data_IF_164283470966
#
_entry.id   IF_164283470966
#
_cell.length_a   1.000
_cell.length_b   1.000
_cell.length_c   1.000
_cell.angle_alpha   90.00
_cell.angle_beta   90.00
_cell.angle_gamma   90.00
#
_symmetry.space_group_name_H-M   'P 1'
#
loop_
_entity.id
_entity.type
_entity.pdbx_description
1 polymer ?
#
# COMPACT_ATOMS: atom_id res chain seq x y z
N UNK A 1 -6.91 7.55 4.83
CA UNK A 1 -6.28 8.75 6.00
C UNK A 1 -6.86 10.06 5.38
N UNK A 2 -6.46 10.55 3.90
CA UNK A 2 -7.27 11.52 3.58
C UNK A 2 -8.23 12.01 3.20
N UNK A 3 -9.52 10.77 2.67
CA UNK A 3 -10.68 10.68 3.43
C UNK A 3 -11.41 10.94 4.84
N UNK A 4 -10.65 10.79 5.57
CA UNK A 4 -11.16 11.22 7.12
C UNK A 4 -10.86 12.28 7.34
N UNK A 5 -9.60 12.58 7.38
CA UNK A 5 -9.58 14.25 7.84
C UNK A 5 -10.30 15.41 6.67
N UNK A 6 -10.74 14.80 5.42
CA UNK A 6 -11.83 15.87 4.95
C UNK A 6 -13.19 15.66 5.63
N UNK A 7 -13.63 14.58 6.01
CA UNK A 7 -15.16 14.39 6.34
C UNK A 7 -15.02 14.83 7.60
N UNK A 8 -13.54 14.77 8.88
CA UNK A 8 -14.18 15.03 10.00
C UNK A 8 -12.86 15.88 10.51
N UNK A 9 -13.23 16.61 11.64
CA UNK A 9 -12.35 17.50 12.36
C UNK A 9 -10.88 16.80 13.11
N UNK A 10 -9.29 17.16 12.24
CA UNK A 10 -8.12 16.42 12.62
C UNK A 10 -8.23 16.50 14.41
N UNK A 11 -9.23 17.59 15.05
CA UNK A 11 -9.03 17.62 16.78
C UNK A 11 -9.82 16.76 17.24
N UNK A 12 -10.57 15.93 16.76
CA UNK A 12 -11.09 15.32 17.26
C UNK A 12 -10.93 13.73 17.70
N UNK A 13 -9.73 13.11 16.70
CA UNK A 13 -9.35 12.51 17.21
C UNK A 13 -7.74 12.15 17.65
N UNK A 14 -6.93 11.18 18.21
CA UNK A 14 -5.87 11.34 18.71
C UNK A 14 -5.36 10.61 17.22
N UNK A 15 -3.94 11.43 16.27
CA UNK A 15 -3.33 10.73 14.98
C UNK A 15 -2.65 10.20 15.65
N UNK A 16 -2.05 9.65 16.60
CA UNK A 16 -1.08 8.58 17.07
C UNK A 16 -2.16 7.17 17.50
N UNK A 17 -3.19 7.12 17.54
CA UNK A 17 -3.88 5.82 17.35
C UNK A 17 -4.99 5.49 16.08
N UNK A 18 -5.08 7.13 15.34
CA UNK A 18 -5.98 6.91 14.09
C UNK A 18 -5.41 6.11 13.40
N UNK A 19 -3.77 6.91 13.08
CA UNK A 19 -2.96 6.28 11.93
C UNK A 19 -2.43 5.14 11.86
N UNK A 20 -2.13 4.15 12.81
CA UNK A 20 -1.81 2.67 13.09
C UNK A 20 -3.51 2.16 12.75
N UNK A 21 -4.80 2.82 13.20
CA UNK A 21 -5.82 1.85 12.79
C UNK A 21 -6.50 2.16 11.16
N UNK A 22 -6.29 3.44 10.98
CA UNK A 22 -6.01 3.38 9.68
C UNK A 22 -5.28 2.29 8.44
N UNK A 23 -3.89 2.04 9.47
CA UNK A 23 -3.54 0.84 8.76
C UNK A 23 -3.77 -0.60 8.28
N UNK A 24 -4.16 -0.58 9.81
CA UNK A 24 -5.09 -1.38 9.87
C UNK A 24 -5.98 -2.01 9.11
N UNK A 25 -6.86 -1.16 9.40
CA UNK A 25 -7.62 -1.58 7.79
C UNK A 25 -7.45 -1.37 6.86
N UNK A 26 -6.53 -0.59 6.29
CA UNK A 26 -6.02 -0.76 4.97
C UNK A 26 -5.89 -2.51 5.05
N UNK A 27 -4.71 -2.57 5.53
CA UNK A 27 -4.31 -4.40 5.27
C UNK A 27 -5.49 -5.60 5.59
N UNK A 28 -6.95 -5.07 6.17
CA UNK A 28 -8.04 -6.00 6.22
C UNK A 28 -8.19 -5.67 4.62
N UNK A 29 -8.30 -4.73 3.95
CA UNK A 29 -9.35 -4.70 2.68
C UNK A 29 -8.37 -4.93 1.39
N UNK A 30 -7.12 -4.81 1.65
CA UNK A 30 -6.39 -5.54 0.89
C UNK A 30 -5.90 -7.14 1.29
N UNK A 31 -6.82 -7.76 2.29
CA UNK A 31 -6.69 -9.03 2.45
C UNK A 31 -5.13 -9.69 3.10
N UNK A 32 -4.39 -8.57 3.61
CA UNK A 32 -3.72 -8.85 4.55
C UNK A 32 -3.77 -8.86 5.87
N UNK A 33 -4.57 -9.69 6.50
CA UNK A 33 -4.74 -9.70 7.82
C UNK A 33 -3.77 -9.89 8.81
N UNK A 34 -4.03 -8.86 9.37
CA UNK A 34 -2.85 -8.12 10.48
C UNK A 34 -4.18 -9.16 11.87
N UNK A 35 -3.69 -9.17 13.07
CA UNK A 35 -3.98 -9.17 14.40
C UNK A 35 -3.73 -7.31 15.00
N UNK A 36 -5.28 -7.44 15.46
CA UNK A 36 -5.53 -5.66 16.03
C UNK A 36 -4.06 -6.31 17.88
N UNK A 37 -3.75 -7.09 18.24
CA UNK A 37 -2.77 -7.73 19.32
C UNK A 37 -1.36 -6.80 18.76
N UNK A 38 -0.94 -7.27 17.62
CA UNK A 38 0.46 -6.72 16.69
C UNK A 38 0.24 -5.27 16.53
N UNK A 39 -0.73 -4.99 16.60
CA UNK A 39 -0.92 -2.92 16.28
C UNK A 39 -0.96 -2.49 17.53
N UNK A 40 -1.65 -3.08 19.02
CA UNK A 40 -0.92 -2.27 20.62
C UNK A 40 0.36 -2.28 20.67
N UNK A 41 0.82 -3.78 20.26
CA UNK A 41 2.69 -3.90 20.63
C UNK A 41 3.59 -2.77 19.73
N UNK A 42 3.35 -2.88 18.16
CA UNK A 42 4.08 -1.75 17.60
C UNK A 42 3.82 -0.18 18.17
N UNK A 43 2.42 0.21 18.13
CA UNK A 43 2.08 1.67 19.30
C UNK A 43 2.62 1.74 20.45
N UNK A 44 2.52 0.62 21.52
CA UNK A 44 3.69 0.67 22.07
C UNK A 44 5.19 0.69 22.33
N UNK A 45 5.77 0.35 21.22
CA UNK A 45 7.09 0.10 20.95
C UNK A 45 7.38 1.78 20.14
N UNK A 46 6.70 1.83 19.31
CA UNK A 46 6.72 3.62 18.94
C UNK A 46 6.65 4.71 19.62
N UNK A 47 5.28 4.56 20.34
CA UNK A 47 5.20 5.93 21.83
C UNK A 47 5.61 5.31 22.80
N UNK A 48 7.00 5.32 23.61
CA UNK A 48 7.44 5.43 25.05
C UNK A 48 6.76 5.98 25.83
N UNK A 49 5.77 7.09 26.05
CA UNK A 49 4.96 7.53 26.87
C UNK A 49 3.76 6.93 27.80
N UNK A 50 3.73 6.77 28.43
CA UNK A 50 2.68 6.33 29.28
C UNK A 50 1.31 6.64 29.34
N UNK A 51 1.30 8.60 28.91
CA UNK A 51 -0.24 8.94 28.76
C UNK A 51 -0.94 8.05 27.39
N UNK A 52 -0.15 7.24 26.37
CA UNK A 52 -0.91 6.58 25.25
C UNK A 52 -0.90 5.29 25.29
N UNK A 53 -1.40 4.83 26.61
CA UNK A 53 -1.00 2.94 26.64
C UNK A 53 -2.35 2.67 26.40
N UNK A 54 -2.78 2.42 24.85
CA UNK A 54 -3.99 1.92 24.23
C UNK A 54 -4.30 0.47 24.23
N UNK A 55 -5.46 -0.38 24.14
CA UNK A 55 -6.01 -1.28 24.73
C UNK A 55 -6.40 -1.73 23.30
N UNK A 56 -6.58 -3.48 23.37
CA UNK A 56 -7.27 -3.64 22.10
C UNK A 56 -8.93 -3.18 21.63
N UNK A 57 -9.33 -2.32 22.70
CA UNK A 57 -10.64 -1.47 22.78
C UNK A 57 -10.51 -0.81 22.24
N UNK A 58 -9.76 0.49 22.40
CA UNK A 58 -9.42 1.66 21.65
C UNK A 58 -8.91 1.40 20.22
N UNK A 59 -8.32 0.46 19.56
CA UNK A 59 -8.42 0.40 18.37
C UNK A 59 -9.92 -0.25 17.75
N UNK A 60 -10.43 -0.87 18.56
CA UNK A 60 -11.71 -1.53 17.68
C UNK A 60 -12.72 -0.44 17.97
N UNK A 61 -12.91 0.56 18.77
CA UNK A 61 -13.90 1.35 18.63
C UNK A 61 -13.09 2.59 17.66
N UNK A 62 -11.83 2.80 17.52
CA UNK A 62 -11.68 3.40 16.67
C UNK A 62 -11.30 3.32 15.13
N UNK A 63 -11.45 1.78 14.80
CA UNK A 63 -11.51 1.33 13.76
C UNK A 63 -13.45 1.15 13.01
N UNK A 64 -13.98 1.15 13.96
CA UNK A 64 -15.55 1.29 13.91
C UNK A 64 -16.12 2.81 13.58
N UNK A 65 -15.22 3.85 13.94
CA UNK A 65 -15.43 5.61 13.90
C UNK A 65 -14.64 5.98 12.69
N UNK A 66 -13.50 5.10 12.03
CA UNK A 66 -13.20 5.08 10.90
C UNK A 66 -13.98 4.62 9.72
N UNK A 67 -14.73 3.58 10.09
CA UNK A 67 -15.56 2.75 8.72
C UNK A 67 -16.85 3.75 8.75
N UNK A 68 -17.34 4.33 9.77
CA UNK A 68 -18.19 5.17 9.86
C UNK A 68 -18.14 6.55 9.10
N UNK A 69 -16.88 6.92 9.06
CA UNK A 69 -16.49 8.60 8.72
C UNK A 69 -16.08 8.16 7.23
N UNK A 70 -15.69 6.86 6.34
CA UNK A 70 -15.78 6.59 5.56
C UNK A 70 -17.00 5.86 4.92
N UNK A 71 -18.27 6.26 5.35
CA UNK A 71 -19.76 5.61 4.84
C UNK A 71 -18.73 4.00 4.37
N UNK A 72 -17.98 3.36 5.09
CA UNK A 72 -17.36 1.73 4.19
C UNK A 72 -16.81 1.95 2.84
N UNK A 73 -16.66 2.81 2.25
CA UNK A 73 -16.19 2.98 1.13
C UNK A 73 -14.43 2.75 1.50
N UNK A 74 -13.96 1.43 1.84
CA UNK A 74 -12.40 1.28 1.70
C UNK A 74 -11.60 0.91 0.54
N UNK A 75 -12.50 0.53 -0.78
CA UNK A 75 -11.84 0.67 -2.07
C UNK A 75 -11.01 1.35 -2.46
N UNK A 76 -9.98 1.38 -2.41
CA UNK A 76 -8.59 2.36 -3.29
C UNK A 76 -8.14 2.02 -4.01
N UNK A 77 -8.85 2.96 -5.50
CA UNK A 77 -7.77 2.09 -6.71
C UNK A 77 -6.50 3.11 -6.67
N UNK A 78 -5.27 2.08 -6.48
CA UNK A 78 -4.22 2.55 -6.53
C UNK A 78 -3.62 3.11 -8.23
N UNK A 79 -3.28 4.31 -7.78
CA UNK A 79 -2.44 4.36 -9.35
C UNK A 79 -1.76 3.10 -10.14
N UNK A 80 -0.85 2.74 -9.35
CA UNK A 80 0.26 1.50 -9.68
C UNK A 80 -0.59 0.40 -10.59
N UNK A 81 -2.08 0.11 -10.42
CA UNK A 81 -2.55 -0.90 -11.34
C UNK A 81 -2.49 -0.51 -12.28
N UNK A 82 -2.19 0.96 -13.02
CA UNK A 82 -2.79 1.80 -14.22
C UNK A 82 -1.16 1.18 -15.15
N UNK A 83 0.05 1.28 -14.32
CA UNK A 83 1.19 1.09 -14.76
C UNK A 83 1.85 -0.54 -15.40
N UNK A 84 0.70 -1.32 -14.87
CA UNK A 84 1.15 -2.88 -15.13
C UNK A 84 0.48 -3.12 -17.05
N UNK A 85 -0.02 -2.75 -17.65
CA UNK A 85 -0.60 -2.71 -18.84
C UNK A 85 0.33 -1.82 -19.49
N UNK A 86 1.19 -0.54 -19.07
CA UNK A 86 1.75 0.07 -20.22
C UNK A 86 3.54 -0.72 -19.86
N UNK A 87 3.73 -1.52 -18.80
CA UNK A 87 4.87 -2.00 -18.43
C UNK A 87 4.98 -3.32 -19.17
N UNK A 88 3.47 -4.05 -19.21
CA UNK A 88 3.46 -5.27 -20.23
C UNK A 88 3.33 -4.92 -21.71
N UNK A 89 3.05 -3.44 -22.41
CA UNK A 89 3.11 -2.93 -23.54
C UNK A 89 4.55 -2.73 -24.31
N UNK A 90 5.77 -2.80 -23.00
CA UNK A 90 7.04 -2.51 -23.69
C UNK A 90 7.75 -3.93 -23.46
N UNK A 91 7.25 -4.94 -22.73
CA UNK A 91 7.33 -6.56 -23.49
C UNK A 91 7.31 -6.93 -24.74
N UNK A 92 5.69 -6.42 -25.10
CA UNK A 92 5.35 -6.38 -26.40
C UNK A 92 5.79 -5.62 -27.33
N UNK A 93 7.17 -4.43 -27.41
CA UNK A 93 7.79 -3.41 -27.51
C UNK A 93 8.77 -4.14 -28.01
N UNK A 94 9.78 -4.96 -26.99
CA UNK A 94 10.59 -5.74 -27.16
C UNK A 94 10.41 -7.05 -27.89
N UNK A 95 9.86 -7.81 -27.72
CA UNK A 95 9.32 -8.88 -29.00
C UNK A 95 9.22 -8.32 -29.94
N UNK A 96 8.49 -7.37 -30.25
CA UNK A 96 8.39 -6.72 -31.99
C UNK A 96 9.60 -6.42 -32.79
N UNK A 97 10.63 -5.67 -31.54
CA UNK A 97 12.18 -4.84 -32.12
C UNK A 97 12.84 -6.67 -32.50
N UNK A 98 13.09 -7.36 -31.50
CA UNK A 98 13.22 -8.55 -31.68
C UNK A 98 13.33 -9.35 -33.28
N UNK A 99 12.12 -8.84 -33.71
CA UNK A 99 11.71 -9.80 -35.16
C UNK A 99 12.39 -8.63 -36.18
N UNK A 100 11.87 -7.15 -35.80
CA UNK A 100 12.46 -6.78 -36.76
C UNK A 100 14.24 -6.43 -37.07
N UNK A 101 14.47 -6.76 -36.11
CA UNK A 101 16.23 -6.80 -35.75
C UNK A 101 16.92 -8.11 -36.22
N UNK A 102 15.76 -8.75 -36.55
CA UNK A 102 16.14 -10.41 -37.29
C UNK A 102 15.70 -10.25 -38.76
N UNK A 103 14.60 -9.68 -39.10
CA UNK A 103 14.38 -9.12 -40.64
C UNK A 103 15.47 -8.31 -40.96
N UNK A 104 15.77 -7.30 -40.33
CA UNK A 104 16.92 -6.32 -41.18
C UNK A 104 17.92 -6.73 -41.21
N UNK A 105 18.68 -8.41 -41.34
CA UNK A 105 19.72 -9.19 -41.40
C UNK A 105 21.26 -8.77 -41.17
N UNK A 106 20.97 -8.10 -39.76
CA UNK A 106 22.09 -8.18 -39.20
C UNK A 106 23.07 -8.84 -38.25
N UNK A 107 23.07 -10.40 -38.74
CA UNK A 107 23.50 -11.36 -38.14
C UNK A 107 25.01 -11.01 -38.58
N UNK A 108 25.53 -10.81 -37.26
CA UNK A 108 27.17 -10.97 -36.71
C UNK A 108 27.84 -9.98 -36.26
N UNK A 109 27.59 -9.60 -35.04
CA UNK A 109 29.17 -9.58 -33.84
C UNK A 109 28.89 -10.03 -32.48
N UNK A 110 29.60 -10.83 -32.65
CA UNK A 110 29.97 -11.46 -31.44
C UNK A 110 30.51 -10.46 -29.94
N UNK A 111 29.64 -10.42 -29.29
CA UNK A 111 29.93 -9.66 -27.68
C UNK A 111 29.66 -10.77 -26.82
N UNK A 112 30.16 -12.36 -26.68
CA UNK A 112 30.89 -12.94 -26.05
C UNK A 112 31.34 -12.19 -24.65
N UNK A 113 31.32 -12.04 -23.86
CA UNK A 113 32.48 -11.71 -22.67
C UNK A 113 31.54 -11.05 -21.49
N UNK A 114 31.62 -11.93 -20.61
CA UNK A 114 31.59 -11.80 -19.15
C UNK A 114 30.22 -11.55 -18.40
N UNK A 115 29.69 -12.33 -17.66
CA UNK A 115 29.68 -12.85 -16.22
C UNK A 115 29.85 -11.82 -14.81
N UNK A 116 29.04 -11.64 -13.82
CA UNK A 116 28.45 -12.26 -13.05
C UNK A 116 26.85 -12.19 -12.73
#
# INVERSE_FOLDING_TARGET
MRHVYTRKSMAEYDPRLLAPTCLYLASKAEESTVQARLLVFYIKKLYADEKYRYEIKDILQMEMKILEALNYYLVVYHPFRSLSPQVSDKIMVDHFLHRFLQDAGLNDLNMTQLTW
#
